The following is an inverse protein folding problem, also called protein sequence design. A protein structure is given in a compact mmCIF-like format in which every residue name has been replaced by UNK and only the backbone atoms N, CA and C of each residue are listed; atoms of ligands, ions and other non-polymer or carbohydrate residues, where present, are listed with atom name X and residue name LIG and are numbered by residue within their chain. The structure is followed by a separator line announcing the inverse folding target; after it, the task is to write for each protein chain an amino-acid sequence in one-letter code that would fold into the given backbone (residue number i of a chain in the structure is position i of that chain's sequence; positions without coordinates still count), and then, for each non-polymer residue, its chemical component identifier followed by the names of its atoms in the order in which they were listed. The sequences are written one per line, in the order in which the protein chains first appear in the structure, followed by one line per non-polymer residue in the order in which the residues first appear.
data_IF_563650686285
#
_entry.id   IF_563650686285
#
_cell.length_a   1.000
_cell.length_b   1.000
_cell.length_c   1.000
_cell.angle_alpha   90.00
_cell.angle_beta   90.00
_cell.angle_gamma   90.00
#
_symmetry.space_group_name_H-M   'P 1'
#
loop_
_entity.id
_entity.type
_entity.pdbx_description
1 polymer ?
#
# COMPACT_ATOMS: atom_id res chain seq x y z
N UNK A 1 3.44 -14.85 25.89
CA UNK A 1 2.85 -13.90 25.21
C UNK A 1 2.24 -14.43 24.35
N UNK A 2 3.03 -15.41 23.54
CA UNK A 2 2.46 -15.76 22.11
C UNK A 2 1.01 -17.03 21.80
N UNK A 3 1.25 -17.70 23.19
CA UNK A 3 0.37 -18.67 23.45
C UNK A 3 -0.91 -18.13 23.99
N UNK A 4 -1.38 -17.21 24.59
CA UNK A 4 -2.37 -16.68 24.81
C UNK A 4 -3.02 -15.84 23.91
N UNK A 5 -2.43 -15.25 23.63
CA UNK A 5 -3.17 -14.78 21.99
C UNK A 5 -3.61 -15.50 20.80
N UNK A 6 -2.61 -16.61 20.85
CA UNK A 6 -2.83 -17.40 19.96
C UNK A 6 -4.38 -18.63 20.33
N UNK A 7 -4.46 -18.93 21.56
CA UNK A 7 -5.34 -19.52 22.19
C UNK A 7 -6.78 -18.45 21.95
N UNK A 8 -6.34 -17.14 22.28
CA UNK A 8 -7.82 -16.41 22.19
C UNK A 8 -8.31 -15.87 20.67
N UNK A 9 -7.48 -16.20 19.40
CA UNK A 9 -8.09 -15.72 18.24
C UNK A 9 -8.20 -17.08 17.31
N UNK A 10 -8.02 -18.28 18.79
CA UNK A 10 -8.31 -19.30 17.76
C UNK A 10 -9.93 -19.77 18.74
N UNK A 11 -10.01 -19.44 19.81
CA UNK A 11 -11.49 -19.25 20.29
C UNK A 11 -12.33 -18.58 19.99
N UNK A 12 -11.92 -17.12 19.09
CA UNK A 12 -13.05 -16.59 18.18
C UNK A 12 -12.67 -16.64 17.32
N UNK A 13 -12.48 -17.78 16.57
CA UNK A 13 -12.49 -18.26 15.05
C UNK A 13 -11.54 -17.25 13.98
N UNK A 14 -10.67 -16.71 14.60
CA UNK A 14 -10.14 -15.59 13.90
C UNK A 14 -8.72 -15.82 13.22
N UNK A 15 -8.25 -16.15 11.73
CA UNK A 15 -7.41 -16.50 11.36
C UNK A 15 -6.21 -15.20 11.12
N UNK A 16 -4.76 -15.78 11.77
CA UNK A 16 -4.34 -14.84 12.11
C UNK A 16 -2.78 -14.58 10.85
N UNK A 17 -3.71 -15.42 9.74
CA UNK A 17 -2.82 -15.30 7.86
C UNK A 17 -4.12 -14.52 7.23
N UNK A 18 -4.96 -13.88 8.00
CA UNK A 18 -5.89 -13.51 7.30
C UNK A 18 -5.34 -11.73 6.76
N UNK A 19 -4.67 -11.80 7.30
CA UNK A 19 -3.85 -10.48 7.23
C UNK A 19 -3.02 -10.50 5.78
N UNK A 20 -2.57 -11.69 5.18
CA UNK A 20 -1.87 -12.12 4.12
C UNK A 20 -2.35 -12.48 2.60
N UNK A 21 -3.54 -12.77 3.06
CA UNK A 21 -4.65 -12.78 1.96
C UNK A 21 -4.08 -11.94 1.35
N UNK A 22 -4.24 -10.56 1.13
CA UNK A 22 -4.29 -8.94 0.10
C UNK A 22 -3.15 -9.32 -0.56
N UNK A 23 -1.95 -9.84 0.06
CA UNK A 23 -0.72 -9.36 -1.06
C UNK A 23 -0.54 -11.10 -1.88
N UNK A 24 -1.05 -11.96 -1.48
CA UNK A 24 -1.39 -13.07 -2.20
C UNK A 24 -2.20 -12.78 -3.66
N UNK A 25 -3.44 -12.17 -3.35
CA UNK A 25 -4.11 -11.55 -4.64
C UNK A 25 -2.98 -10.51 -5.37
N UNK A 26 -2.54 -9.48 -4.64
CA UNK A 26 -2.21 -8.47 -5.19
C UNK A 26 -1.14 -8.50 -5.76
N UNK A 27 -0.47 -9.64 -5.96
CA UNK A 27 1.21 -10.26 -6.63
C UNK A 27 0.79 -10.57 -7.78
N UNK A 28 -0.27 -11.24 -8.98
CA UNK A 28 -0.73 -11.26 -9.92
C UNK A 28 -1.08 -10.26 -10.44
N UNK A 29 -2.02 -8.93 -9.52
CA UNK A 29 -2.42 -7.65 -10.46
C UNK A 29 -1.13 -6.84 -10.54
N UNK A 30 -0.20 -7.02 -9.62
CA UNK A 30 1.29 -6.18 -10.36
C UNK A 30 1.65 -6.51 -11.23
N UNK A 31 1.67 -8.30 -11.71
CA UNK A 31 2.26 -8.69 -12.68
C UNK A 31 2.23 -8.04 -13.84
N UNK A 32 0.49 -8.01 -14.06
CA UNK A 32 -0.70 -8.11 -15.11
C UNK A 32 -0.58 -6.86 -15.30
N UNK A 33 -0.60 -5.52 -14.98
CA UNK A 33 -0.78 -3.80 -14.83
C UNK A 33 0.78 -3.71 -14.99
N UNK A 34 2.03 -4.41 -14.80
CA UNK A 34 3.10 -3.78 -15.32
C UNK A 34 3.34 -4.10 -16.53
N UNK A 35 3.12 -5.38 -17.21
CA UNK A 35 3.14 -6.13 -18.50
C UNK A 35 1.84 -4.99 -19.34
N UNK A 36 0.91 -5.31 -18.80
CA UNK A 36 -0.05 -3.81 -19.38
C UNK A 36 0.32 -2.66 -20.31
N UNK A 37 1.25 -2.16 -19.19
CA UNK A 37 1.69 -0.50 -19.32
C UNK A 37 3.12 -1.08 -20.28
N UNK A 38 3.80 -1.98 -20.17
CA UNK A 38 5.04 -2.13 -20.79
C UNK A 38 4.57 -2.42 -22.42
N UNK A 39 3.57 -3.40 -22.69
CA UNK A 39 2.88 -4.28 -23.79
C UNK A 39 2.32 -3.25 -24.49
N UNK A 40 1.61 -2.36 -24.14
CA UNK A 40 0.48 -1.78 -24.82
C UNK A 40 0.71 -0.45 -25.27
N UNK A 41 1.26 -0.89 -26.93
CA UNK A 41 1.75 0.55 -27.73
C UNK A 41 0.80 1.56 -27.60
N UNK A 42 -0.73 1.68 -27.16
CA UNK A 42 -1.60 2.59 -27.05
C UNK A 42 -0.86 3.82 -25.97
N UNK A 43 -0.44 3.15 -24.64
CA UNK A 43 -0.08 3.52 -23.59
C UNK A 43 1.86 4.23 -23.35
N UNK A 44 2.10 3.67 -24.80
CA UNK A 44 3.57 4.21 -24.93
C UNK A 44 3.52 5.55 -25.47
N UNK A 45 3.86 6.61 -24.55
CA UNK A 45 4.10 8.07 -24.91
C UNK A 45 2.86 8.58 -24.60
N UNK A 46 1.52 7.90 -23.82
CA UNK A 46 0.36 8.09 -23.08
C UNK A 46 0.68 8.77 -22.85
N UNK A 47 -0.03 10.61 -22.61
CA UNK A 47 0.15 11.39 -21.29
C UNK A 47 -1.21 11.49 -20.75
N UNK A 48 -0.97 11.40 -19.89
CA UNK A 48 -2.42 11.51 -18.72
C UNK A 48 -3.21 13.10 -18.58
N UNK A 49 -2.87 13.20 -17.02
CA UNK A 49 -2.75 14.74 -16.32
C UNK A 49 -1.95 14.85 -15.93
N UNK A 50 -1.56 16.62 -15.74
CA UNK A 50 -0.66 17.34 -14.59
C UNK A 50 0.82 17.55 -15.44
N UNK A 51 1.72 16.41 -14.90
CA UNK A 51 2.71 16.29 -15.24
C UNK A 51 3.53 15.11 -15.68
N UNK A 52 2.43 14.04 -16.02
CA UNK A 52 2.02 12.79 -16.10
C UNK A 52 2.29 12.90 -17.72
N UNK A 53 3.59 12.49 -18.56
CA UNK A 53 4.22 12.50 -20.20
C UNK A 53 3.68 11.03 -20.31
N UNK A 54 4.19 10.38 -19.75
CA UNK A 54 3.60 9.13 -20.46
C UNK A 54 3.77 8.04 -19.46
N UNK A 55 2.97 7.07 -19.49
CA UNK A 55 2.16 6.12 -18.46
C UNK A 55 3.09 4.91 -18.67
N UNK A 56 3.96 4.75 -19.69
CA UNK A 56 4.93 3.42 -19.65
C UNK A 56 6.08 3.43 -19.30
N UNK A 57 6.41 5.03 -19.46
CA UNK A 57 7.77 5.26 -18.48
C UNK A 57 8.13 5.45 -16.94
N UNK A 58 8.79 6.00 -16.19
CA UNK A 58 8.98 6.63 -14.91
C UNK A 58 8.55 7.78 -15.10
N UNK A 59 7.96 7.94 -13.86
CA UNK A 59 7.62 9.22 -13.84
C UNK A 59 8.54 10.09 -13.04
N UNK A 60 9.66 10.95 -14.49
CA UNK A 60 10.64 11.89 -13.71
C UNK A 60 10.04 13.48 -13.93
N UNK A 61 9.80 14.25 -12.72
CA UNK A 61 9.76 15.37 -13.06
C UNK A 61 10.83 16.16 -12.95
N UNK A 62 12.03 15.66 -11.70
CA UNK A 62 13.23 16.76 -11.71
C UNK A 62 13.92 15.60 -11.65
N UNK A 63 15.34 15.98 -12.65
CA UNK A 63 16.14 15.14 -12.69
C UNK A 63 17.16 15.99 -11.77
N UNK A 64 17.71 14.68 -10.93
CA UNK A 64 19.41 14.88 -10.16
C UNK A 64 20.40 15.13 -10.60
N UNK A 65 21.33 16.18 -10.19
CA UNK A 65 22.33 15.65 -11.06
C UNK A 65 23.89 14.78 -10.57
N UNK A 66 23.13 14.49 -9.30
CA UNK A 66 23.82 13.26 -8.96
C UNK A 66 22.87 11.87 -8.73
N UNK A 67 23.06 10.24 -9.13
CA UNK A 67 22.15 8.99 -9.07
C UNK A 67 22.59 8.54 -7.72
N UNK A 68 21.84 8.03 -6.93
CA UNK A 68 21.93 7.97 -5.50
C UNK A 68 21.28 5.97 -5.96
N UNK A 69 22.12 5.49 -5.32
CA UNK A 69 21.93 3.95 -5.04
C UNK A 69 20.30 3.51 -4.88
N UNK A 70 19.12 2.72 -5.36
CA UNK A 70 17.90 2.28 -5.08
C UNK A 70 17.16 3.32 -5.31
N UNK A 71 17.36 4.63 -5.29
CA UNK A 71 16.53 5.77 -5.52
C UNK A 71 16.19 5.73 -7.27
N UNK A 72 17.78 6.18 -7.91
CA UNK A 72 18.02 6.59 -9.08
C UNK A 72 18.08 7.99 -9.27
N UNK A 73 18.04 8.38 -10.41
CA UNK A 73 18.76 9.87 -11.19
C UNK A 73 17.39 10.84 -11.21
N UNK A 74 16.17 10.21 -10.80
CA UNK A 74 15.11 11.34 -10.98
C UNK A 74 14.05 11.26 -9.89
N UNK A 75 13.58 12.56 -9.37
CA UNK A 75 12.63 12.77 -8.22
C UNK A 75 11.17 12.22 -9.09
N UNK A 76 9.88 11.24 -8.73
CA UNK A 76 8.84 11.01 -9.39
C UNK A 76 7.91 11.06 -8.12
N UNK A 77 7.09 12.08 -8.41
CA UNK A 77 6.22 12.44 -7.90
C UNK A 77 5.17 11.70 -7.13
N UNK A 78 4.85 10.84 -8.30
CA UNK A 78 3.11 9.26 -8.06
C UNK A 78 3.99 8.84 -6.95
N UNK A 79 4.92 8.16 -7.07
CA UNK A 79 5.65 7.21 -5.72
C UNK A 79 5.74 7.97 -4.41
N UNK A 80 5.70 9.32 -3.84
CA UNK A 80 5.86 10.10 -3.12
C UNK A 80 4.46 10.19 -2.62
N UNK A 81 3.28 10.22 -4.00
CA UNK A 81 1.84 10.36 -3.41
C UNK A 81 1.53 9.15 -2.95
N UNK A 82 1.96 8.17 -3.62
CA UNK A 82 1.20 6.53 -3.35
C UNK A 82 1.60 6.36 -1.80
N UNK A 83 3.38 6.98 -1.13
CA UNK A 83 3.57 7.10 0.30
C UNK A 83 2.89 7.47 1.43
N UNK A 84 2.00 8.79 0.91
CA UNK A 84 1.56 9.59 1.53
C UNK A 84 0.05 8.89 1.92
N UNK A 85 -0.35 8.50 0.38
CA UNK A 85 -1.97 7.61 1.05
C UNK A 85 -1.43 6.33 1.46
N UNK A 86 -0.82 5.48 1.01
CA UNK A 86 -0.55 4.11 1.96
C UNK A 86 -0.65 4.92 3.30
N UNK A 87 0.34 5.42 3.55
CA UNK A 87 0.83 5.84 5.14
C UNK A 87 -0.69 6.07 6.06
N UNK A 88 -1.17 7.34 5.55
CA UNK A 88 -2.80 7.46 5.61
C UNK A 88 -3.37 5.87 5.86
N UNK A 89 -3.58 5.61 5.05
CA UNK A 89 -4.35 4.11 4.96
C UNK A 89 -3.67 3.37 6.13
N UNK A 90 -2.54 2.88 6.35
CA UNK A 90 -1.90 2.51 7.49
C UNK A 90 -2.25 3.48 8.96
N UNK A 91 -2.93 4.03 9.03
CA UNK A 91 -3.11 4.68 11.00
C UNK A 91 -4.55 4.91 10.29
N UNK A 92 -5.20 4.67 9.51
CA UNK A 92 -6.71 4.82 9.34
C UNK A 92 -7.51 3.13 10.04
N UNK A 93 -6.44 1.76 9.19
CA UNK A 93 -6.51 0.37 9.55
C UNK A 93 -6.44 0.47 10.78
N UNK A 94 -7.05 0.27 12.28
CA UNK A 94 -6.80 -0.68 13.54
C UNK A 94 -5.57 -1.42 13.35
N UNK A 95 -4.35 -0.92 13.50
CA UNK A 95 -3.52 -1.45 13.97
C UNK A 95 -3.55 -2.62 14.88
N UNK A 96 -3.67 -4.21 15.31
CA UNK A 96 -3.64 -4.71 16.44
C UNK A 96 -2.02 -5.19 16.80
N UNK A 97 -0.95 -4.82 15.81
CA UNK A 97 0.58 -4.31 16.29
C UNK A 97 1.05 -3.82 17.04
N UNK A 98 2.08 -4.69 18.40
CA UNK A 98 3.09 -3.84 18.82
C UNK A 98 3.63 -2.60 18.53
N UNK A 99 4.31 -2.19 18.77
CA UNK A 99 4.57 -0.75 18.92
C UNK A 99 5.84 -0.63 18.11
N UNK A 100 7.02 -2.05 17.55
CA UNK A 100 7.73 -2.25 16.87
C UNK A 100 7.03 -2.28 15.16
N UNK A 101 6.04 -3.09 15.22
CA UNK A 101 5.46 -3.65 13.75
C UNK A 101 4.89 -1.79 13.20
N UNK A 102 4.65 -1.30 13.97
CA UNK A 102 3.87 -0.03 13.42
C UNK A 102 5.21 0.68 12.57
N UNK A 103 6.27 0.76 13.59
CA UNK A 103 8.08 1.12 13.06
C UNK A 103 8.14 0.61 11.67
N UNK A 104 8.13 -0.52 11.62
CA UNK A 104 8.22 -1.36 10.78
C UNK A 104 7.58 -1.36 9.32
N UNK A 105 6.00 -1.13 9.49
CA UNK A 105 5.40 -0.64 8.32
C UNK A 105 5.49 0.93 7.60
N UNK A 106 6.19 1.49 8.78
CA UNK A 106 6.28 3.25 8.10
C UNK A 106 7.96 2.86 7.64
N UNK A 107 8.65 2.11 7.99
CA UNK A 107 10.18 1.92 7.08
C UNK A 107 9.97 1.53 5.63
N UNK A 108 8.96 0.31 6.02
CA UNK A 108 8.44 -0.49 4.52
C UNK A 108 7.67 0.63 3.56
N UNK A 109 7.33 1.28 3.89
CA UNK A 109 6.19 2.23 3.14
C UNK A 109 7.45 3.37 2.51
N UNK A 110 8.32 3.68 3.42
CA UNK A 110 9.58 4.68 2.96
C UNK A 110 9.91 3.90 1.76
N UNK A 111 10.70 3.13 1.79
CA UNK A 111 11.21 2.19 0.91
C UNK A 111 10.74 1.48 -0.19
N UNK A 112 9.23 0.93 -0.39
CA UNK A 112 8.52 0.78 -1.33
C UNK A 112 8.00 2.23 -1.77
N UNK A 113 8.07 3.52 -1.52
CA UNK A 113 8.48 5.01 -2.58
C UNK A 113 9.09 4.98 -2.90
N UNK A 114 11.15 4.70 -2.83
CA UNK A 114 12.25 4.55 -2.68
C UNK A 114 12.19 3.48 -4.19
N UNK A 115 11.63 2.43 -3.93
CA UNK A 115 11.52 1.27 -4.89
C UNK A 115 10.64 1.50 -6.26
N UNK A 116 9.65 2.35 -6.21
CA UNK A 116 8.57 2.50 -6.79
C UNK A 116 8.43 3.68 -7.97
N UNK A 117 10.19 4.89 -7.40
CA UNK A 117 10.39 5.71 -8.52
C UNK A 117 11.20 4.74 -9.58
N UNK A 118 11.58 3.83 -10.19
CA UNK A 118 12.26 3.48 -11.07
C UNK A 118 11.16 3.02 -12.16
N UNK A 119 10.08 2.63 -11.21
CA UNK A 119 8.58 2.02 -11.98
C UNK A 119 7.58 2.83 -12.93
N UNK A 120 6.95 2.07 -13.83
CA UNK A 120 5.71 2.79 -14.84
C UNK A 120 4.83 3.32 -14.05
N UNK A 121 4.90 4.82 -14.56
CA UNK A 121 4.00 5.91 -13.34
C UNK A 121 2.79 5.84 -14.12
N UNK A 122 2.09 4.79 -14.76
CA UNK A 122 0.94 3.96 -15.13
C UNK A 122 0.27 3.02 -13.82
N UNK A 123 1.33 2.46 -13.01
CA UNK A 123 1.69 1.31 -12.13
C UNK A 123 1.29 2.35 -11.01
N UNK A 124 2.53 3.58 -10.65
CA UNK A 124 2.10 4.07 -9.39
C UNK A 124 0.79 4.77 -9.28
N UNK A 125 0.19 5.63 -10.69
CA UNK A 125 -1.29 6.14 -10.68
C UNK A 125 -2.17 4.67 -10.10
N UNK A 126 -1.92 3.96 -10.74
CA UNK A 126 -3.26 2.79 -10.46
C UNK A 126 -3.59 2.55 -8.44
N UNK A 127 -2.30 2.70 -8.28
CA UNK A 127 -1.68 2.30 -6.67
C UNK A 127 -2.68 3.52 -6.14
N UNK A 128 -2.09 4.65 -6.38
CA UNK A 128 -2.01 5.98 -6.04
C UNK A 128 -4.23 5.98 -6.19
N UNK A 129 -4.88 5.95 -7.30
CA UNK A 129 -6.12 5.95 -6.96
C UNK A 129 -6.84 4.55 -6.11
N UNK A 130 -6.38 3.58 -6.34
CA UNK A 130 -6.70 2.33 -5.40
C UNK A 130 -6.72 2.81 -4.00
N UNK A 131 -5.47 3.54 -3.90
CA UNK A 131 -5.66 3.77 -1.99
C UNK A 131 -6.36 4.88 -1.89
N UNK A 132 -6.53 5.99 -2.35
CA UNK A 132 -7.42 7.27 -2.14
C UNK A 132 -8.85 6.16 -2.86
N UNK A 133 -9.54 5.43 -3.41
CA UNK A 133 -10.58 4.96 -2.91
C UNK A 133 -10.75 3.92 -2.11
N UNK A 134 -9.95 3.04 -1.27
CA UNK A 134 -10.13 2.42 -0.40
C UNK A 134 -10.40 3.37 0.52
N UNK A 135 -8.88 4.47 1.11
CA UNK A 135 -9.13 5.24 2.16
C UNK A 135 -10.81 6.00 2.30
N UNK A 136 -11.42 6.29 1.11
CA UNK A 136 -12.40 6.72 0.98
C UNK A 136 -13.74 5.88 1.44
N UNK A 137 -13.96 4.80 0.74
CA UNK A 137 -14.22 3.50 1.01
C UNK A 137 -14.28 3.04 2.61
N UNK A 138 -13.44 3.49 3.52
CA UNK A 138 -13.26 3.01 4.67
C UNK A 138 -13.59 4.08 5.58
N UNK A 139 -13.63 5.67 5.20
CA UNK A 139 -13.95 6.38 5.93
C UNK A 139 -16.02 6.59 5.75
N UNK A 140 -16.44 6.03 4.83
CA UNK A 140 -17.46 5.88 4.03
C UNK A 140 -18.23 4.69 4.66
N UNK A 141 -17.58 3.29 4.43
CA UNK A 141 -18.10 2.12 4.98
C UNK A 141 -17.79 1.40 6.37
N UNK A 142 -17.05 2.18 7.11
CA UNK A 142 -16.98 1.80 8.39
C UNK A 142 -17.43 2.33 9.38
N UNK A 143 -18.70 1.62 10.16
CA UNK A 143 -19.14 2.45 11.24
C UNK A 143 -18.30 2.62 12.03
N UNK A 144 -18.60 3.53 13.20
CA UNK A 144 -17.82 3.13 14.51
C UNK A 144 -18.03 2.11 14.83
N UNK A 145 -16.80 1.20 15.47
CA UNK A 145 -17.22 0.20 15.98
C UNK A 145 -18.32 -0.49 17.29
N UNK A 146 -19.02 -1.29 16.96
CA UNK A 146 -19.94 -1.90 18.07
C UNK A 146 -18.63 -1.81 19.11
N UNK A 147 -19.09 -1.91 20.09
CA UNK A 147 -18.14 -1.84 20.90
C UNK A 147 -19.31 -3.42 21.33
N UNK A 148 -17.97 -4.31 21.15
CA UNK A 148 -18.71 -5.84 21.70
C UNK A 148 -18.44 -5.72 23.62
N UNK A 149 -19.90 -5.35 23.89
CA UNK A 149 -19.60 -5.03 25.13
C UNK A 149 -18.45 -6.78 25.92
N UNK A 150 -17.16 -5.99 26.75
CA UNK A 150 -16.44 -7.04 27.11
C UNK A 150 -17.26 -8.37 27.79
N UNK A 151 -17.69 -9.62 27.44
CA UNK A 151 -18.33 -10.43 28.15
C UNK A 151 -17.24 -10.84 29.08
N UNK A 152 -17.38 -11.15 30.52
CA UNK A 152 -16.25 -11.20 31.15
C UNK A 152 -16.06 -12.93 31.17
N UNK A 153 -14.72 -13.14 30.63
CA UNK A 153 -14.56 -14.74 30.69
C UNK A 153 -14.67 -15.63 32.11
N UNK A 154 -16.51 -16.14 32.23
CA UNK A 154 -16.25 -16.46 33.54
C UNK A 154 -15.35 -17.82 33.68
N UNK A 155 -14.26 -17.84 34.04
CA UNK A 155 -13.26 -19.21 34.51
C UNK A 155 -14.28 -19.62 35.69
N UNK A 156 -14.51 -21.00 34.70
CA UNK A 156 -15.47 -22.28 36.29
C UNK A 156 -13.80 -22.81 36.06
#
# INVERSE_FOLDING_TARGET
MSQAQMALFKEHGVNPLGGCFPILLQMPLLISLFQVFRSTIELRGAPFVLWIKDLSSPDSVIDLPFSIPIYGDHIAVLPILMGITMFIQQKMMPTQSTGQQKYMSYFMTGFFVLLFNNFPSGLNLYYTLFNILTILQQKYLTPAPAQIPATPVKRK
#
